data_IF_250266926335
#
_entry.id   IF_250266926335
#
_cell.length_a   1.000
_cell.length_b   1.000
_cell.length_c   1.000
_cell.angle_alpha   90.00
_cell.angle_beta   90.00
_cell.angle_gamma   90.00
#
_symmetry.space_group_name_H-M   'P 1'
#
loop_
_entity.id
_entity.type
_entity.pdbx_description
1 polymer ?
#
# COMPACT_ATOMS: atom_id res chain seq x y z
N UNK A 1 -20.37 -6.81 -78.41
CA UNK A 1 -19.11 -6.19 -78.68
C UNK A 1 -19.49 -5.46 -80.00
N UNK A 2 -19.43 -6.05 -80.88
CA UNK A 2 -20.07 -6.16 -82.52
C UNK A 2 -20.76 -4.93 -82.97
N UNK A 3 -22.06 -4.51 -82.14
CA UNK A 3 -22.42 -3.37 -81.75
C UNK A 3 -21.98 -1.51 -81.80
N UNK A 4 -21.11 -1.69 -81.59
CA UNK A 4 -19.98 -0.82 -80.49
C UNK A 4 -18.13 -0.53 -81.66
N UNK A 5 -18.32 -1.99 -82.99
CA UNK A 5 -17.41 -1.94 -83.51
C UNK A 5 -17.85 -0.95 -84.63
N UNK A 6 -19.08 -1.69 -85.26
CA UNK A 6 -19.98 -1.05 -86.11
C UNK A 6 -20.70 0.55 -86.16
N UNK A 7 -20.85 0.56 -84.87
CA UNK A 7 -20.46 2.21 -84.48
C UNK A 7 -18.83 3.14 -85.20
N UNK A 8 -18.13 2.47 -84.66
CA UNK A 8 -16.54 3.01 -84.99
C UNK A 8 -16.64 2.95 -86.62
N UNK A 9 -16.93 1.66 -87.02
CA UNK A 9 -16.74 1.53 -88.08
C UNK A 9 -17.58 2.49 -89.43
N UNK A 10 -19.12 2.69 -89.16
CA UNK A 10 -19.45 3.91 -89.63
C UNK A 10 -19.24 5.41 -89.32
N UNK A 11 -18.43 5.68 -88.42
CA UNK A 11 -18.13 7.04 -87.85
C UNK A 11 -17.09 7.29 -88.53
N UNK A 12 -17.00 8.68 -89.04
CA UNK A 12 -16.14 9.46 -90.02
C UNK A 12 -14.93 9.19 -88.80
N UNK A 13 -13.71 8.97 -89.44
CA UNK A 13 -12.43 8.91 -89.01
C UNK A 13 -12.09 10.67 -88.30
N UNK A 14 -12.47 11.36 -89.17
CA UNK A 14 -12.31 12.85 -88.17
C UNK A 14 -12.89 13.32 -87.34
N UNK A 15 -14.31 12.60 -87.27
CA UNK A 15 -15.19 13.32 -86.35
C UNK A 15 -14.92 12.61 -85.10
N UNK A 16 -14.23 11.29 -84.86
CA UNK A 16 -13.84 10.69 -84.09
C UNK A 16 -12.24 10.99 -83.69
N UNK A 17 -11.51 11.36 -84.42
CA UNK A 17 -10.44 12.65 -84.11
C UNK A 17 -10.41 13.54 -83.39
N UNK A 18 -11.54 14.55 -83.56
CA UNK A 18 -11.89 15.88 -83.19
C UNK A 18 -12.66 15.25 -81.49
N UNK A 19 -13.32 14.12 -81.49
CA UNK A 19 -13.73 13.96 -80.28
C UNK A 19 -12.59 13.57 -79.06
N UNK A 20 -11.73 13.09 -79.85
CA UNK A 20 -10.40 12.15 -78.77
C UNK A 20 -9.63 14.29 -78.93
N UNK A 21 -9.58 14.84 -79.27
CA UNK A 21 -8.76 16.19 -79.02
C UNK A 21 -9.50 16.46 -78.31
N UNK A 22 -11.06 17.10 -78.29
CA UNK A 22 -11.50 17.71 -77.21
C UNK A 22 -11.43 16.96 -76.09
N UNK A 23 -11.42 15.30 -75.84
CA UNK A 23 -11.34 14.71 -74.70
C UNK A 23 -10.21 14.86 -74.51
N UNK A 24 -8.91 14.81 -74.56
CA UNK A 24 -7.79 15.17 -74.75
C UNK A 24 -7.38 16.79 -73.95
N UNK A 25 -8.05 17.43 -74.77
CA UNK A 25 -8.06 18.88 -74.33
C UNK A 25 -8.45 19.14 -72.81
N UNK A 26 -9.85 18.60 -72.98
CA UNK A 26 -10.65 18.65 -71.74
C UNK A 26 -9.86 17.71 -70.60
N UNK A 27 -9.69 16.85 -70.74
CA UNK A 27 -8.75 15.86 -69.51
C UNK A 27 -7.46 16.69 -69.31
N UNK A 28 -6.70 17.44 -70.27
CA UNK A 28 -5.02 17.90 -70.08
C UNK A 28 -5.89 19.28 -68.81
N UNK A 29 -6.84 20.03 -69.06
CA UNK A 29 -6.83 21.63 -68.39
C UNK A 29 -7.83 20.36 -66.97
N UNK A 30 -8.19 19.39 -67.21
CA UNK A 30 -8.84 18.83 -65.53
C UNK A 30 -8.13 18.89 -64.89
N UNK A 31 -6.63 17.44 -65.39
CA UNK A 31 -5.07 17.01 -64.95
C UNK A 31 -4.59 18.22 -63.90
N UNK A 32 -4.35 19.63 -64.79
CA UNK A 32 -3.93 20.69 -65.05
C UNK A 32 -2.61 21.16 -63.34
N UNK A 33 -3.10 20.29 -62.44
CA UNK A 33 -1.62 20.58 -61.79
C UNK A 33 -1.00 19.62 -60.85
N UNK A 34 -1.69 18.22 -61.55
CA UNK A 34 -0.89 17.33 -60.47
C UNK A 34 0.14 16.07 -61.47
N UNK A 35 1.38 16.53 -61.17
CA UNK A 35 2.10 15.47 -62.39
C UNK A 35 1.65 13.98 -62.07
N UNK A 36 1.21 13.71 -60.99
CA UNK A 36 1.20 11.87 -61.09
C UNK A 36 -0.02 11.36 -61.62
N UNK A 37 -1.10 12.27 -61.82
CA UNK A 37 -1.98 11.80 -62.46
C UNK A 37 -2.03 11.66 -63.98
N UNK A 38 -1.19 12.65 -64.51
CA UNK A 38 -0.36 13.04 -65.86
C UNK A 38 0.31 11.32 -66.15
N UNK A 39 0.79 10.64 -65.62
CA UNK A 39 1.74 9.69 -65.77
C UNK A 39 0.97 8.55 -66.26
N UNK A 40 -0.14 8.39 -64.30
CA UNK A 40 -1.01 7.40 -64.27
C UNK A 40 -1.71 7.16 -65.44
N UNK A 41 -2.45 8.32 -66.13
CA UNK A 41 -3.06 8.63 -67.07
C UNK A 41 -2.46 8.03 -68.58
N UNK A 42 -1.34 8.37 -68.74
CA UNK A 42 -0.25 7.96 -69.89
C UNK A 42 -0.21 6.59 -69.63
N UNK A 43 0.28 5.89 -68.75
CA UNK A 43 0.53 4.28 -68.32
C UNK A 43 -0.93 3.29 -68.83
N UNK A 44 -2.30 4.13 -68.41
CA UNK A 44 -3.32 3.09 -68.47
C UNK A 44 -3.76 3.03 -70.27
N UNK A 45 -3.42 4.55 -70.73
CA UNK A 45 -3.58 4.51 -72.44
C UNK A 45 -2.25 3.79 -73.24
N UNK A 46 -1.44 3.69 -72.88
CA UNK A 46 -0.05 3.11 -73.35
C UNK A 46 -0.53 1.27 -73.21
N UNK A 47 -1.36 0.89 -71.95
CA UNK A 47 -1.43 -0.24 -72.11
C UNK A 47 -2.94 -0.73 -72.36
N UNK A 48 -3.65 0.30 -72.29
CA UNK A 48 -4.85 0.28 -74.00
C UNK A 48 -3.96 -0.30 -75.22
N UNK A 49 -3.20 1.03 -75.38
CA UNK A 49 -2.98 0.43 -77.06
C UNK A 49 -2.56 -0.72 -76.97
N UNK A 50 -1.20 -1.05 -76.40
CA UNK A 50 -0.44 -2.18 -76.56
C UNK A 50 -1.16 -3.81 -76.47
N UNK A 51 -2.36 -3.92 -74.91
CA UNK A 51 -3.40 -4.85 -75.27
C UNK A 51 -4.03 -4.48 -76.35
N UNK A 52 -4.66 -3.51 -77.24
CA UNK A 52 -5.44 -3.81 -78.49
C UNK A 52 -4.76 -3.93 -79.76
N UNK A 53 -3.39 -3.65 -79.68
CA UNK A 53 -2.48 -3.99 -80.75
C UNK A 53 -1.89 -5.72 -80.85
N UNK A 54 -1.60 -6.32 -79.63
CA UNK A 54 -1.35 -7.65 -79.15
C UNK A 54 -2.51 -8.63 -79.37
N UNK A 55 -3.79 -7.79 -79.24
CA UNK A 55 -5.45 -8.78 -79.13
C UNK A 55 -5.31 -8.83 -80.99
N UNK A 56 -5.35 -7.74 -81.25
CA UNK A 56 -5.39 -7.71 -82.94
C UNK A 56 -4.63 -8.67 -84.00
N UNK A 57 -3.20 -8.60 -83.27
CA UNK A 57 -1.86 -9.60 -83.99
C UNK A 57 -2.83 -11.06 -83.18
N UNK A 58 -2.88 -11.31 -82.39
CA UNK A 58 -3.70 -12.69 -81.98
C UNK A 58 -4.67 -13.29 -82.64
N UNK A 59 -5.50 -12.53 -83.07
CA UNK A 59 -6.62 -12.75 -83.82
C UNK A 59 -5.74 -13.09 -85.41
N UNK A 60 -4.80 -12.83 -85.66
CA UNK A 60 -4.18 -13.59 -86.80
C UNK A 60 -4.96 -13.82 -88.14
N UNK A 61 -5.00 -12.38 -88.65
CA UNK A 61 -5.13 -12.54 -90.27
C UNK A 61 -5.29 -11.31 -91.24
N UNK A 62 -3.68 -10.86 -91.02
CA UNK A 62 -3.76 -9.72 -91.70
C UNK A 62 -2.27 -10.09 -92.40
N UNK A 63 -2.02 -10.56 -93.36
CA UNK A 63 -1.31 -10.66 -94.65
C UNK A 63 -1.01 -8.99 -95.60
N UNK A 64 -1.91 -8.48 -95.62
CA UNK A 64 -1.93 -7.42 -96.36
C UNK A 64 -1.53 -6.19 -95.55
N UNK A 65 -0.49 -5.16 -96.03
CA UNK A 65 -0.50 -3.94 -95.09
C UNK A 65 -1.22 -2.90 -95.17
N UNK A 66 -2.45 -2.86 -96.04
CA UNK A 66 -3.69 -2.04 -95.46
C UNK A 66 -4.41 -2.38 -94.41
N UNK A 67 -4.55 -4.00 -94.19
CA UNK A 67 -5.14 -4.21 -92.82
C UNK A 67 -4.56 -3.76 -91.45
N UNK A 68 -3.16 -4.02 -91.32
CA UNK A 68 -2.15 -3.55 -90.44
C UNK A 68 -2.13 -1.29 -90.40
N UNK A 69 -2.26 -1.19 -91.63
CA UNK A 69 -2.61 0.32 -91.53
C UNK A 69 -3.95 0.33 -90.77
N UNK A 70 -5.18 -0.41 -90.85
CA UNK A 70 -5.99 0.21 -90.19
C UNK A 70 -6.36 -0.28 -88.83
N UNK A 71 -5.58 -1.25 -88.18
CA UNK A 71 -5.46 -1.65 -86.96
C UNK A 71 -4.76 -0.64 -86.08
N UNK A 72 -3.89 0.02 -86.70
CA UNK A 72 -2.85 0.65 -86.06
C UNK A 72 -3.74 1.71 -85.88
N UNK A 73 -4.53 2.44 -86.72
CA UNK A 73 -5.32 3.78 -86.77
C UNK A 73 -6.50 2.85 -86.09
N UNK A 74 -7.12 1.91 -85.68
CA UNK A 74 -7.97 1.84 -84.42
C UNK A 74 -7.48 1.96 -83.20
N UNK A 75 -5.95 1.06 -82.95
CA UNK A 75 -5.28 1.47 -82.15
C UNK A 75 -4.94 2.62 -81.41
N UNK A 76 -4.77 3.66 -82.25
CA UNK A 76 -4.88 4.72 -82.04
C UNK A 76 -5.97 5.88 -81.04
N UNK A 77 -6.77 5.36 -82.03
CA UNK A 77 -8.37 5.79 -81.71
C UNK A 77 -8.87 5.14 -80.27
N UNK A 78 -8.37 4.24 -80.19
CA UNK A 78 -8.81 3.74 -78.46
C UNK A 78 -8.24 3.77 -77.57
N UNK A 79 -6.32 3.96 -78.17
CA UNK A 79 -5.69 4.47 -77.23
C UNK A 79 -5.69 5.83 -76.80
N UNK A 80 -6.66 6.77 -77.56
CA UNK A 80 -6.45 8.51 -77.77
C UNK A 80 -7.96 8.54 -76.65
N UNK A 81 -8.87 7.52 -76.73
CA UNK A 81 -10.13 7.23 -76.23
C UNK A 81 -9.85 7.10 -74.75
N UNK A 82 -9.12 5.59 -74.14
CA UNK A 82 -9.34 5.70 -73.08
C UNK A 82 -8.09 6.65 -72.42
N UNK A 83 -7.09 7.21 -72.97
CA UNK A 83 -6.42 8.40 -72.29
C UNK A 83 -7.73 9.78 -71.81
N UNK A 84 -8.47 10.20 -72.54
CA UNK A 84 -9.45 11.35 -72.13
C UNK A 84 -10.32 10.63 -71.54
N UNK A 85 -10.64 9.29 -71.24
CA UNK A 85 -11.53 9.08 -70.50
C UNK A 85 -11.05 8.87 -68.93
N UNK A 86 -9.41 8.07 -69.19
CA UNK A 86 -8.90 8.14 -67.83
C UNK A 86 -8.52 9.58 -67.23
N UNK A 87 -8.15 10.41 -68.33
CA UNK A 87 -8.08 11.89 -67.45
C UNK A 87 -9.69 12.50 -66.68
N UNK A 88 -10.76 12.38 -67.14
CA UNK A 88 -11.97 12.60 -67.15
C UNK A 88 -12.29 11.75 -65.48
N UNK A 89 -12.23 10.37 -65.58
CA UNK A 89 -12.81 9.72 -64.49
C UNK A 89 -11.63 9.92 -63.52
N UNK A 90 -10.48 9.92 -63.36
CA UNK A 90 -9.18 10.15 -61.86
C UNK A 90 -9.68 11.25 -61.49
N UNK A 91 -9.54 11.99 -61.83
CA UNK A 91 -9.75 14.15 -60.88
C UNK A 91 -11.31 13.74 -60.50
N UNK A 92 -12.28 12.85 -60.99
CA UNK A 92 -13.47 12.72 -60.64
C UNK A 92 -13.74 11.53 -59.14
N UNK A 93 -12.94 10.60 -59.67
CA UNK A 93 -12.79 9.45 -58.15
C UNK A 93 -12.27 10.20 -56.93
N UNK A 94 -10.86 11.10 -57.20
CA UNK A 94 -10.39 11.71 -56.29
C UNK A 94 -10.86 12.44 -55.71
N UNK A 95 -11.84 13.60 -56.32
CA UNK A 95 -12.67 14.44 -55.89
C UNK A 95 -13.91 13.51 -54.54
N UNK A 96 -14.63 12.29 -55.03
CA UNK A 96 -15.03 11.80 -54.54
C UNK A 96 -14.58 11.01 -53.21
N UNK A 97 -13.78 10.13 -53.35
CA UNK A 97 -12.96 9.53 -52.33
C UNK A 97 -12.57 11.04 -51.29
N UNK A 98 -11.96 11.75 -51.66
CA UNK A 98 -11.42 13.19 -51.21
C UNK A 98 -12.89 13.92 -50.06
N UNK A 99 -14.13 13.69 -50.62
CA UNK A 99 -15.17 14.36 -50.41
C UNK A 99 -16.32 14.03 -49.08
N UNK A 100 -16.26 12.41 -49.98
CA UNK A 100 -16.81 11.27 -48.79
C UNK A 100 -15.77 11.19 -47.53
N UNK A 101 -14.97 10.55 -47.88
CA UNK A 101 -13.73 9.65 -47.09
C UNK A 101 -13.25 10.69 -45.99
N UNK A 102 -12.84 11.84 -46.26
CA UNK A 102 -11.78 12.88 -45.35
C UNK A 102 -12.97 13.49 -44.40
N UNK A 103 -14.21 14.04 -44.71
CA UNK A 103 -15.02 15.12 -43.53
C UNK A 103 -15.66 13.54 -42.53
N UNK A 104 -15.60 12.44 -42.65
CA UNK A 104 -15.96 11.98 -41.18
C UNK A 104 -15.02 11.23 -40.57
N UNK A 105 -13.96 10.93 -41.30
CA UNK A 105 -13.02 10.69 -40.70
C UNK A 105 -12.33 11.35 -39.61
N UNK A 106 -12.16 12.75 -40.19
CA UNK A 106 -11.69 13.79 -39.47
C UNK A 106 -12.05 14.28 -38.03
N UNK A 107 -13.87 13.67 -38.39
CA UNK A 107 -14.69 14.62 -37.20
C UNK A 107 -14.65 13.43 -35.98
N UNK A 108 -14.65 12.20 -36.63
CA UNK A 108 -14.82 11.11 -35.96
C UNK A 108 -13.37 10.83 -35.02
N UNK A 109 -12.66 11.12 -35.44
CA UNK A 109 -11.36 11.03 -34.49
C UNK A 109 -10.85 11.36 -33.80
N UNK A 110 -11.80 13.28 -33.75
CA UNK A 110 -11.92 14.09 -33.00
C UNK A 110 -12.47 14.14 -31.79
N UNK A 111 -13.75 13.10 -31.93
CA UNK A 111 -14.32 13.11 -31.01
C UNK A 111 -14.53 11.67 -30.42
N UNK A 112 -13.43 10.86 -30.93
CA UNK A 112 -13.27 9.80 -30.06
C UNK A 112 -12.05 10.27 -29.33
N UNK A 113 -11.20 11.26 -29.45
CA UNK A 113 -10.12 11.99 -28.72
C UNK A 113 -10.72 12.27 -27.65
N UNK A 114 -11.45 12.94 -27.64
CA UNK A 114 -12.30 14.03 -26.43
C UNK A 114 -13.05 13.09 -25.97
N UNK A 115 -13.53 11.73 -26.15
CA UNK A 115 -14.39 10.52 -25.71
C UNK A 115 -13.06 9.73 -24.87
N UNK A 116 -12.29 9.56 -25.15
CA UNK A 116 -10.84 8.71 -24.43
C UNK A 116 -10.29 9.54 -23.38
N UNK A 117 -10.20 11.15 -23.70
CA UNK A 117 -9.81 12.41 -22.99
C UNK A 117 -10.67 12.42 -21.28
N UNK A 118 -11.71 11.83 -21.96
CA UNK A 118 -12.59 12.43 -20.64
C UNK A 118 -13.04 11.15 -19.83
N UNK A 119 -12.57 9.58 -20.65
CA UNK A 119 -12.73 8.80 -19.77
C UNK A 119 -11.18 8.81 -18.75
N UNK A 120 -9.77 9.35 -19.45
CA UNK A 120 -9.22 9.40 -18.05
C UNK A 120 -9.33 9.98 -17.24
N UNK A 121 -9.86 11.68 -17.84
CA UNK A 121 -9.51 12.44 -16.67
C UNK A 121 -11.05 11.52 -15.22
N UNK A 122 -12.11 10.99 -16.07
CA UNK A 122 -12.68 10.42 -14.67
C UNK A 122 -12.44 8.93 -14.12
N UNK A 123 -11.32 8.17 -14.52
CA UNK A 123 -10.58 7.51 -14.04
C UNK A 123 -9.53 7.90 -12.79
N UNK A 124 -8.76 9.00 -13.12
CA UNK A 124 -7.96 9.62 -12.56
C UNK A 124 -8.89 10.69 -11.33
N UNK A 125 -9.68 10.68 -11.35
CA UNK A 125 -11.12 11.24 -10.10
C UNK A 125 -11.01 9.93 -9.49
N UNK A 126 -11.61 8.97 -9.78
CA UNK A 126 -12.35 7.88 -8.84
C UNK A 126 -11.09 7.38 -8.50
N UNK A 127 -9.67 7.23 -9.10
CA UNK A 127 -8.44 6.69 -7.91
C UNK A 127 -8.39 8.12 -7.22
N UNK A 128 -8.26 9.36 -7.42
CA UNK A 128 -8.37 10.61 -5.64
C UNK A 128 -9.20 10.27 -5.31
N UNK A 129 -10.44 9.60 -5.36
CA UNK A 129 -11.81 9.37 -4.30
C UNK A 129 -10.64 8.07 -3.27
N UNK A 130 -10.70 7.36 -4.29
CA UNK A 130 -10.05 6.40 -3.19
C UNK A 130 -9.00 6.16 -2.40
N UNK A 131 -7.56 6.87 -3.14
CA UNK A 131 -6.76 7.24 -2.49
C UNK A 131 -6.87 8.16 -1.01
N UNK A 132 -7.95 8.95 -1.12
CA UNK A 132 -8.69 9.89 0.25
C UNK A 132 -9.40 8.98 1.10
N UNK A 133 -10.24 8.02 0.57
CA UNK A 133 -10.81 6.98 1.13
C UNK A 133 -9.47 5.92 2.52
N UNK A 134 -8.56 5.56 1.47
CA UNK A 134 -7.26 4.42 2.04
C UNK A 134 -6.70 5.80 2.87
N UNK A 135 -6.29 6.20 2.48
CA UNK A 135 -5.64 7.51 3.59
C UNK A 135 -6.25 7.79 4.22
N UNK A 136 -7.76 7.81 4.83
CA UNK A 136 -8.38 8.29 5.84
C UNK A 136 -8.92 7.06 6.60
N UNK A 137 -9.21 5.91 6.26
CA UNK A 137 -9.24 4.24 6.42
C UNK A 137 -7.86 4.23 7.46
N UNK A 138 -6.61 4.35 7.21
CA UNK A 138 -5.05 4.25 7.93
C UNK A 138 -5.12 4.90 8.57
N UNK A 139 -5.25 6.25 8.57
CA UNK A 139 -5.51 7.36 9.90
C UNK A 139 -6.01 6.80 10.84
N UNK A 140 -7.76 6.49 10.59
CA UNK A 140 -8.30 5.90 11.77
C UNK A 140 -7.66 4.77 12.43
N UNK A 141 -6.91 3.32 11.36
CA UNK A 141 -6.45 2.47 12.01
C UNK A 141 -5.29 2.77 12.66
N UNK A 142 -4.59 3.56 12.59
CA UNK A 142 -3.67 4.40 13.21
C UNK A 142 -3.70 4.70 14.53
N UNK A 143 -5.14 5.42 14.62
CA UNK A 143 -5.51 6.50 16.06
C UNK A 143 -5.66 5.30 17.38
N UNK A 144 -6.54 4.26 16.38
CA UNK A 144 -7.20 2.85 17.18
C UNK A 144 -5.76 2.30 17.72
N UNK A 145 -5.23 2.33 17.22
CA UNK A 145 -3.75 1.30 17.56
C UNK A 145 -3.15 2.08 18.93
N UNK A 146 -3.09 3.85 18.26
CA UNK A 146 -2.41 4.30 19.66
C UNK A 146 -2.99 4.89 20.76
N UNK A 147 -4.41 4.41 20.46
CA UNK A 147 -5.66 4.50 21.67
C UNK A 147 -5.36 3.46 22.55
N UNK A 148 -5.14 2.16 21.82
CA UNK A 148 -5.51 0.42 22.63
C UNK A 148 -3.84 0.79 23.37
N UNK A 149 -2.91 0.82 22.90
CA UNK A 149 -1.92 1.20 23.22
C UNK A 149 -1.48 2.10 24.74
N UNK A 150 -2.12 3.09 24.40
CA UNK A 150 -2.16 4.28 25.54
C UNK A 150 -2.95 3.67 26.94
N UNK A 151 -4.37 2.76 25.97
CA UNK A 151 -5.08 2.61 27.08
C UNK A 151 -4.47 1.03 28.27
N UNK A 152 -3.48 0.37 27.41
CA UNK A 152 -2.91 -0.55 28.12
C UNK A 152 -1.74 -0.53 29.03
N UNK A 153 -0.95 0.61 28.39
CA UNK A 153 -0.10 1.30 29.22
C UNK A 153 -1.06 2.00 30.59
N UNK A 154 -1.90 2.71 30.37
CA UNK A 154 -2.70 3.17 31.91
C UNK A 154 -3.21 1.74 32.68
N UNK A 155 -3.63 0.96 32.12
CA UNK A 155 -4.32 -0.41 32.60
C UNK A 155 -2.42 -0.90 33.90
N UNK A 156 -1.52 -1.27 33.03
CA UNK A 156 -0.45 -1.65 33.62
C UNK A 156 0.17 -0.47 34.48
N UNK A 157 -0.02 0.81 34.46
CA UNK A 157 0.18 1.96 35.14
C UNK A 157 -0.79 1.73 36.63
N UNK A 158 -1.70 1.19 36.51
CA UNK A 158 -2.76 1.52 37.49
C UNK A 158 -2.62 0.30 38.45
N UNK A 159 -2.34 -1.06 37.59
CA UNK A 159 -2.10 -1.99 38.43
C UNK A 159 -1.20 -2.28 39.02
N UNK A 160 0.10 -1.46 38.49
CA UNK A 160 1.18 -1.69 39.17
C UNK A 160 1.27 -1.00 40.53
N UNK A 161 0.38 0.35 40.44
CA UNK A 161 0.02 1.30 41.66
C UNK A 161 -0.71 0.67 42.31
N UNK A 162 -2.05 0.26 41.87
CA UNK A 162 -2.62 -0.97 42.92
C UNK A 162 -1.71 -2.07 43.83
N UNK A 163 -0.57 -2.48 43.55
CA UNK A 163 0.36 -3.26 44.04
C UNK A 163 0.99 -2.88 44.74
N UNK A 164 1.52 -1.81 44.35
CA UNK A 164 2.13 -0.77 45.74
C UNK A 164 1.59 -0.73 46.80
N UNK A 165 -0.11 -0.16 46.34
CA UNK A 165 -0.37 0.58 47.87
C UNK A 165 -1.21 -0.24 48.45
N UNK A 166 -1.13 -1.62 47.79
CA UNK A 166 -1.74 -3.09 48.90
C UNK A 166 -0.45 -3.35 49.27
N UNK A 167 0.39 -3.16 49.13
CA UNK A 167 1.54 -3.98 50.31
C UNK A 167 1.99 -3.06 50.52
N UNK A 168 2.28 -1.96 50.84
CA UNK A 168 2.19 -0.91 52.07
C UNK A 168 0.83 -0.89 53.04
N UNK A 169 -0.32 -1.29 52.71
CA UNK A 169 -1.62 -1.04 53.36
C UNK A 169 -1.53 -2.41 54.19
N UNK A 170 -0.48 -3.31 53.56
CA UNK A 170 -0.76 -4.81 54.31
C UNK A 170 0.51 -4.65 55.69
N UNK A 171 1.50 -3.74 55.56
CA UNK A 171 3.02 -3.59 56.42
C UNK A 171 2.55 -2.41 57.07
N UNK A 172 1.12 -1.76 57.07
CA UNK A 172 0.47 -0.62 58.00
C UNK A 172 -0.03 -1.43 59.01
N UNK A 173 -1.54 -1.99 58.47
CA UNK A 173 -2.12 -3.09 59.13
C UNK A 173 -1.94 -3.86 59.81
N UNK A 174 -0.40 -4.66 59.39
CA UNK A 174 0.56 -5.22 60.62
C UNK A 174 1.31 -4.52 61.37
N UNK A 175 1.96 -3.43 61.38
CA UNK A 175 2.25 -2.38 62.15
C UNK A 175 1.03 -2.04 63.31
N UNK A 176 -0.05 -1.36 62.51
CA UNK A 176 -1.18 -0.81 63.56
C UNK A 176 -1.81 -2.45 64.45
N UNK A 177 -1.46 -3.61 64.15
CA UNK A 177 -1.95 -4.26 64.66
C UNK A 177 -0.69 -4.75 66.28
N UNK A 178 0.59 -4.81 66.08
CA UNK A 178 1.88 -4.80 66.68
C UNK A 178 2.45 -3.56 67.66
N UNK A 179 1.18 -2.24 67.11
CA UNK A 179 2.43 -1.00 67.02
C UNK A 179 2.27 -1.14 68.66
N UNK A 180 1.44 -1.35 69.95
CA UNK A 180 1.63 -1.10 71.35
C UNK A 180 2.95 -1.63 72.17
N UNK A 181 3.06 -3.01 71.47
CA UNK A 181 4.00 -4.08 71.63
C UNK A 181 5.60 -3.48 70.92
N UNK A 182 5.55 -2.88 69.53
CA UNK A 182 6.95 -2.77 69.07
C UNK A 182 7.14 -0.68 69.17
N UNK A 183 6.09 -0.46 69.49
CA UNK A 183 6.40 1.19 69.75
C UNK A 183 7.77 1.58 70.34
N UNK A 184 8.22 0.72 71.46
CA UNK A 184 9.29 0.92 72.38
C UNK A 184 10.56 1.60 71.83
N UNK A 185 10.82 0.18 70.66
CA UNK A 185 11.71 -0.54 69.93
C UNK A 185 11.90 0.07 68.40
N UNK A 186 10.91 0.21 67.75
CA UNK A 186 10.26 0.96 66.70
C UNK A 186 8.86 1.81 66.40
N UNK A 187 9.73 2.98 66.52
CA UNK A 187 8.98 3.97 66.57
C UNK A 187 8.17 3.86 65.11
N UNK A 188 6.61 5.14 65.54
CA UNK A 188 6.34 5.35 64.27
C UNK A 188 6.62 5.90 63.24
N UNK A 189 7.50 7.25 63.60
CA UNK A 189 8.33 7.81 62.89
C UNK A 189 9.49 7.02 62.24
N UNK A 190 10.18 5.89 62.46
CA UNK A 190 11.12 5.44 62.28
C UNK A 190 10.11 4.28 61.12
N UNK A 191 9.05 3.66 61.55
CA UNK A 191 8.25 2.68 60.58
C UNK A 191 7.77 3.77 59.53
N UNK A 192 7.31 4.75 59.45
CA UNK A 192 6.77 6.02 58.38
C UNK A 192 8.02 6.09 57.46
N UNK A 193 9.18 6.87 57.76
CA UNK A 193 10.61 6.95 57.31
C UNK A 193 10.78 5.71 55.98
N UNK A 194 11.11 4.26 56.90
CA UNK A 194 11.10 3.31 56.07
C UNK A 194 10.08 3.23 54.69
N UNK A 195 9.18 3.15 55.12
CA UNK A 195 8.25 3.21 54.23
C UNK A 195 8.16 4.20 52.98
N UNK A 196 8.44 5.79 53.47
CA UNK A 196 8.68 6.65 52.40
C UNK A 196 10.34 6.46 51.57
N UNK A 197 11.07 5.91 52.21
CA UNK A 197 12.85 5.50 52.08
C UNK A 197 12.65 4.59 51.31
N UNK A 198 12.03 3.26 51.02
CA UNK A 198 12.22 2.00 50.75
C UNK A 198 10.72 1.46 49.97
N UNK A 199 9.42 2.28 50.08
CA UNK A 199 8.22 1.88 49.44
C UNK A 199 7.32 2.97 48.51
N UNK A 200 8.70 3.92 48.34
CA UNK A 200 8.37 5.41 47.57
C UNK A 200 7.30 5.00 46.33
N UNK A 201 6.57 6.01 45.91
CA UNK A 201 6.10 5.71 44.19
C UNK A 201 7.31 5.54 42.96
N UNK A 202 8.49 5.66 43.50
CA UNK A 202 9.19 6.30 42.83
C UNK A 202 10.02 4.77 42.52
N UNK A 203 9.68 3.57 43.06
CA UNK A 203 9.70 2.36 43.47
C UNK A 203 9.11 1.23 42.31
N UNK A 204 9.85 -0.08 41.98
CA UNK A 204 8.61 -0.54 40.93
C UNK A 204 8.02 -1.58 42.51
N UNK A 205 6.84 -1.59 41.62
CA UNK A 205 5.92 -2.36 42.33
C UNK A 205 6.64 -4.06 43.29
N UNK A 206 7.77 -4.57 42.08
CA UNK A 206 8.08 -5.70 43.01
C UNK A 206 9.17 -5.51 43.85
N UNK A 207 9.82 -4.55 43.62
CA UNK A 207 10.65 -4.19 45.00
C UNK A 207 9.87 -3.53 46.00
N UNK A 208 8.81 -2.73 45.98
CA UNK A 208 7.67 -2.55 47.11
C UNK A 208 7.17 -3.78 47.64
N UNK A 209 7.01 -4.79 46.45
CA UNK A 209 6.36 -5.67 47.55
C UNK A 209 7.40 -6.93 48.15
N UNK A 210 8.90 -6.80 47.79
CA UNK A 210 9.29 -7.63 48.18
C UNK A 210 10.10 -7.09 49.62
N UNK A 211 10.17 -5.78 49.28
CA UNK A 211 10.49 -4.70 50.59
C UNK A 211 9.23 -4.99 51.95
N UNK A 212 8.04 -5.26 51.54
CA UNK A 212 7.04 -5.10 52.01
C UNK A 212 6.99 -6.77 52.90
N UNK A 213 7.30 -7.85 52.21
CA UNK A 213 7.36 -9.48 52.47
C UNK A 213 8.70 -8.96 53.22
N UNK A 214 10.09 -8.66 53.72
CA UNK A 214 10.97 -8.53 54.43
C UNK A 214 10.55 -7.58 55.71
N UNK A 215 9.76 -6.74 55.85
CA UNK A 215 9.32 -6.43 56.49
C UNK A 215 8.09 -6.96 57.44
N UNK A 216 7.11 -7.42 56.81
CA UNK A 216 6.13 -7.63 57.44
C UNK A 216 6.76 -9.06 58.04
N UNK A 217 8.10 -9.81 57.44
CA UNK A 217 8.44 -10.94 57.81
C UNK A 217 9.67 -10.69 59.68
N UNK A 218 10.31 -9.28 59.58
CA UNK A 218 10.72 -8.72 60.82
C UNK A 218 10.11 -8.23 61.69
N UNK A 219 8.86 -7.55 61.46
CA UNK A 219 7.52 -7.48 61.86
C UNK A 219 7.50 -8.77 63.24
N UNK A 220 6.86 -9.82 62.47
CA UNK A 220 6.41 -10.94 62.88
C UNK A 220 7.52 -11.59 63.92
N UNK A 221 8.81 -11.48 63.55
CA UNK A 221 9.82 -12.12 64.12
C UNK A 221 10.22 -11.21 65.95
N UNK A 222 9.89 -10.12 65.49
CA UNK A 222 10.03 -9.10 66.82
C UNK A 222 9.07 -9.40 67.41
N UNK A 223 7.98 -10.08 67.10
CA UNK A 223 6.61 -10.26 68.14
C UNK A 223 6.48 -11.38 68.88
N UNK A 224 7.20 -12.26 67.87
CA UNK A 224 7.75 -13.61 68.20
C UNK A 224 8.12 -13.82 69.66
N UNK A 225 9.77 -13.27 69.73
CA UNK A 225 10.17 -12.50 70.50
C UNK A 225 10.06 -11.84 71.64
N UNK A 226 8.64 -10.93 71.37
CA UNK A 226 8.29 -10.14 72.56
C UNK A 226 6.72 -10.87 73.43
N UNK A 227 6.62 -11.93 73.13
CA UNK A 227 5.50 -12.84 73.41
C UNK A 227 5.55 -13.28 74.86
N UNK A 228 5.18 -12.47 75.64
CA UNK A 228 5.41 -12.58 76.84
C UNK A 228 4.87 -13.85 77.85
N UNK A 229 3.70 -15.00 76.91
CA UNK A 229 3.23 -15.82 77.30
C UNK A 229 3.87 -17.11 77.52
N UNK A 230 5.45 -17.02 76.84
CA UNK A 230 6.22 -18.09 77.13
C UNK A 230 7.17 -18.25 78.76
N UNK A 231 6.27 -18.94 79.10
CA UNK A 231 6.71 -19.39 80.21
C UNK A 231 7.60 -20.87 80.65
N UNK A 232 8.72 -20.63 80.25
CA UNK A 232 9.48 -21.72 80.29
C UNK A 232 9.92 -22.40 81.72
N UNK A 233 9.29 -23.54 81.52
CA UNK A 233 9.76 -24.51 82.74
C UNK A 233 10.59 -24.78 83.53
N UNK A 234 11.62 -24.75 82.60
CA UNK A 234 13.26 -24.89 83.34
C UNK A 234 14.11 -24.05 82.62
N UNK A 235 14.96 -23.95 83.32
CA UNK A 235 16.45 -22.99 82.86
C UNK A 235 16.73 -23.49 81.56
N UNK A 236 16.90 -25.03 80.99
CA UNK A 236 17.59 -25.80 79.91
C UNK A 236 16.18 -25.36 78.65
N UNK A 237 14.77 -25.35 79.17
CA UNK A 237 14.15 -25.30 77.88
C UNK A 237 14.13 -23.14 77.56
N UNK A 238 14.96 -22.63 78.48
CA UNK A 238 15.34 -21.44 77.65
C UNK A 238 16.28 -21.19 77.45
N UNK A 239 17.33 -21.67 77.65
CA UNK A 239 18.47 -21.86 76.28
C UNK A 239 18.43 -22.83 75.37
N UNK A 240 17.51 -23.47 75.28
CA UNK A 240 17.39 -24.37 73.79
C UNK A 240 16.48 -23.63 73.31
N UNK A 241 15.32 -22.53 73.53
CA UNK A 241 14.93 -21.54 72.80
C UNK A 241 15.91 -20.48 72.50
N UNK A 242 16.79 -19.73 72.82
CA UNK A 242 17.70 -18.80 72.43
C UNK A 242 18.25 -19.82 71.66
N UNK A 243 18.85 -20.64 71.39
CA UNK A 243 19.80 -21.17 70.47
C UNK A 243 18.78 -21.72 69.35
N UNK A 244 17.56 -21.95 69.35
CA UNK A 244 17.04 -22.26 68.07
C UNK A 244 16.71 -20.80 67.24
N UNK A 245 16.39 -19.68 68.14
CA UNK A 245 15.91 -18.27 67.68
C UNK A 245 17.15 -17.65 66.99
N UNK A 246 18.23 -17.95 67.63
CA UNK A 246 19.20 -16.95 66.96
C UNK A 246 20.15 -18.43 66.09
N UNK A 247 19.59 -19.57 65.42
CA UNK A 247 19.47 -20.10 64.49
C UNK A 247 18.90 -19.78 63.38
N UNK A 248 17.76 -19.47 64.00
CA UNK A 248 16.51 -18.89 62.75
C UNK A 248 16.99 -17.89 62.37
N UNK A 249 17.21 -16.63 63.23
CA UNK A 249 17.47 -15.20 62.99
C UNK A 249 18.80 -15.73 61.90
N UNK A 250 19.97 -16.11 61.84
CA UNK A 250 21.03 -16.81 60.72
C UNK A 250 20.68 -17.35 59.59
N UNK A 251 19.94 -18.33 59.21
CA UNK A 251 19.54 -18.98 58.46
C UNK A 251 18.21 -18.28 57.40
N UNK A 252 17.72 -17.03 58.10
CA UNK A 252 16.60 -16.55 57.36
C UNK A 252 17.01 -15.37 56.17
N UNK A 253 18.53 -15.60 55.92
CA UNK A 253 19.13 -14.73 54.79
C UNK A 253 18.78 -13.37 55.18
N UNK A 254 18.58 -12.44 55.99
CA UNK A 254 18.74 -11.30 56.30
C UNK A 254 19.78 -10.75 55.95
N UNK A 255 20.13 -9.01 55.51
CA UNK A 255 21.22 -8.58 55.52
C UNK A 255 21.57 -9.02 56.89
N UNK A 256 23.50 -8.45 56.47
CA UNK A 256 24.32 -8.81 57.47
C UNK A 256 24.07 -7.88 58.84
N UNK A 257 23.80 -6.64 58.76
CA UNK A 257 23.49 -5.44 59.16
C UNK A 257 22.34 -5.31 59.88
N UNK A 258 20.76 -5.96 59.65
CA UNK A 258 20.08 -6.43 59.97
C UNK A 258 20.04 -7.59 60.78
N UNK A 259 20.52 -8.60 60.37
CA UNK A 259 20.53 -9.71 61.57
C UNK A 259 21.66 -9.66 62.66
N UNK A 260 22.47 -8.61 62.07
CA UNK A 260 23.54 -8.11 63.76
C UNK A 260 22.53 -7.54 64.95
N UNK A 261 21.84 -6.54 64.21
CA UNK A 261 20.63 -5.74 65.02
C UNK A 261 19.61 -7.18 65.97
N UNK A 262 18.98 -7.81 64.85
CA UNK A 262 18.36 -9.29 65.45
C UNK A 262 18.85 -10.10 66.78
N UNK A 263 20.24 -10.05 66.46
CA UNK A 263 20.96 -11.08 67.14
C UNK A 263 20.72 -10.14 68.94
N UNK A 264 22.06 -9.19 68.64
CA UNK A 264 21.77 -8.15 70.00
C UNK A 264 20.17 -8.29 71.03
N UNK A 265 19.20 -7.95 70.06
CA UNK A 265 17.97 -7.99 71.15
C UNK A 265 17.91 -9.08 71.44
N UNK A 266 18.15 -9.98 70.82
CA UNK A 266 17.26 -11.53 71.37
C UNK A 266 18.34 -11.95 71.97
N UNK A 267 19.61 -11.53 72.19
CA UNK A 267 20.64 -11.12 73.73
C UNK A 267 20.24 -10.68 75.02
N UNK A 268 20.00 -9.52 74.68
CA UNK A 268 19.31 -8.98 75.76
C UNK A 268 17.55 -9.58 76.34
N UNK A 269 17.00 -10.27 75.63
CA UNK A 269 15.60 -10.46 75.80
C UNK A 269 16.13 -11.39 76.68
N UNK A 270 17.17 -12.89 76.22
CA UNK A 270 17.75 -13.56 76.84
C UNK A 270 18.17 -13.32 78.38
N UNK A 271 18.60 -12.26 78.09
CA UNK A 271 19.02 -11.96 79.69
C UNK A 271 17.93 -11.52 80.47
N UNK A 272 17.18 -10.65 80.05
CA UNK A 272 15.92 -10.39 80.59
C UNK A 272 14.94 -11.57 80.72
N UNK A 273 14.70 -12.45 80.00
CA UNK A 273 14.13 -13.97 80.36
C UNK A 273 14.74 -14.58 81.46
N UNK A 274 16.40 -14.64 81.19
CA UNK A 274 17.06 -15.31 82.73
C UNK A 274 16.80 -14.33 83.68
N UNK A 275 17.08 -13.29 83.77
CA UNK A 275 17.08 -12.60 84.59
C UNK A 275 15.63 -12.61 85.81
N UNK A 276 14.41 -12.83 84.73
CA UNK A 276 13.45 -13.07 85.76
C UNK A 276 12.46 -14.52 86.00
N UNK A 277 13.44 -15.40 85.49
CA UNK A 277 13.69 -17.30 85.43
C UNK A 277 13.81 -16.72 87.34
N UNK A 278 15.20 -16.58 87.43
CA UNK A 278 15.98 -16.37 88.71
C UNK A 278 15.48 -16.04 90.00
N UNK A 279 14.30 -14.76 89.26
CA UNK A 279 13.65 -13.52 90.39
C UNK A 279 12.49 -14.74 90.92
N UNK A 280 11.71 -15.47 89.94
CA UNK A 280 10.63 -15.99 90.44
C UNK A 280 10.51 -17.42 90.71
N UNK A 281 11.41 -18.40 90.55
CA UNK A 281 12.00 -19.31 90.65
C UNK A 281 12.74 -19.49 92.23
#
# INVERSE_FOLDING_TARGET
>A
MDAYLSIIESADICSLGFVIMLLAAVGACMAGNTPRLRVLGWRIAAGAFVLYGMYAVALGRTTDAAELALILIRAVLAGGLTLGLAWVLLPAGVFIVRTLAVHPVTKGRAALHTLLANRRAAQEELERVRAELDWKAAELASAETRYRQAAEVNRTDREAQRRRDNARAGCELLYAQYAPELEQRFSRNAFAKFIADYMGDERSPEEVEQRAEQLSEALRVHRQILDPAHRFGTLRELTAWYDEQRQQVQSAGLHPDSAEVLLVNLEIHYEELLRRFIQEG
#
